data_IF_986412056916
#
_entry.id   IF_986412056916
#
_cell.length_a   1.000
_cell.length_b   1.000
_cell.length_c   1.000
_cell.angle_alpha   90.00
_cell.angle_beta   90.00
_cell.angle_gamma   90.00
#
_symmetry.space_group_name_H-M   'P 1'
#
loop_
_entity.id
_entity.type
_entity.pdbx_description
1 polymer ?
#
# COMPACT_ATOMS: atom_id res chain seq x y z
N UNK A 1 -3.14 17.79 3.92
CA UNK A 1 -2.09 16.87 3.04
C UNK A 1 -1.70 15.48 3.42
N UNK A 2 -0.31 15.86 4.38
CA UNK A 2 0.07 14.66 5.34
C UNK A 2 -0.23 13.60 6.20
N UNK A 3 -1.33 14.31 6.81
CA UNK A 3 -2.25 13.24 8.16
C UNK A 3 -2.97 12.79 7.22
N UNK A 4 -3.69 12.66 5.40
CA UNK A 4 -3.94 11.94 4.80
C UNK A 4 -2.98 10.66 4.39
N UNK A 5 -1.73 11.13 4.33
CA UNK A 5 -0.87 9.96 3.76
C UNK A 5 -0.20 9.12 4.89
N UNK A 6 -0.45 9.64 6.23
CA UNK A 6 0.26 9.18 7.16
C UNK A 6 -1.23 7.76 7.78
N UNK A 7 -2.27 8.62 7.80
CA UNK A 7 -3.56 7.87 7.85
C UNK A 7 -3.46 6.22 6.94
N UNK A 8 -3.22 6.63 5.80
CA UNK A 8 -3.22 5.12 4.57
C UNK A 8 -2.28 4.44 4.54
N UNK A 9 -0.82 4.87 5.53
CA UNK A 9 0.50 4.44 5.55
C UNK A 9 0.02 3.30 7.13
N UNK A 10 -0.58 4.06 7.82
CA UNK A 10 -0.83 3.47 8.77
C UNK A 10 -1.98 2.10 8.51
N UNK A 11 -3.22 2.37 7.89
CA UNK A 11 -3.90 1.24 7.56
C UNK A 11 -2.84 0.15 6.74
N UNK A 12 -1.66 0.12 5.91
CA UNK A 12 -1.08 -0.66 5.47
C UNK A 12 -0.31 -1.60 6.12
N UNK A 13 -0.35 -1.04 7.49
CA UNK A 13 0.74 -1.04 8.28
C UNK A 13 -0.27 -2.16 9.41
N UNK A 14 -1.08 -2.10 9.93
CA UNK A 14 -2.02 -2.84 9.61
C UNK A 14 -2.56 -4.43 9.15
N UNK A 15 -2.12 -3.79 7.86
CA UNK A 15 -2.54 -4.93 6.57
C UNK A 15 -1.33 -6.05 7.13
N UNK A 16 -0.07 -5.64 7.30
CA UNK A 16 1.67 -6.08 7.36
C UNK A 16 1.57 -6.97 8.58
N UNK A 17 0.68 -6.29 9.72
CA UNK A 17 0.84 -6.94 11.07
C UNK A 17 -0.30 -8.34 11.00
N UNK A 18 -1.61 -8.10 10.38
CA UNK A 18 -2.47 -8.87 9.58
C UNK A 18 -1.54 -10.29 9.38
N UNK A 19 -0.42 -10.23 7.88
CA UNK A 19 0.11 -10.75 7.39
C UNK A 19 0.82 -11.62 8.90
N UNK A 20 1.44 -11.13 8.94
CA UNK A 20 2.23 -11.32 10.33
C UNK A 20 2.54 -12.11 11.42
N UNK A 21 0.98 -12.14 11.56
CA UNK A 21 0.13 -12.91 13.03
C UNK A 21 -0.21 -14.29 12.07
N UNK A 22 0.01 -14.15 10.71
CA UNK A 22 -0.19 -15.85 9.96
C UNK A 22 0.47 -16.41 9.76
N UNK A 23 2.01 -16.06 10.22
CA UNK A 23 3.27 -16.95 9.96
C UNK A 23 4.14 -16.43 8.69
N UNK A 24 3.59 -15.02 8.19
CA UNK A 24 4.10 -15.21 6.84
C UNK A 24 4.99 -13.29 7.42
N UNK A 25 6.36 -13.59 7.66
CA UNK A 25 6.63 -12.39 8.27
C UNK A 25 7.05 -11.33 6.82
N UNK A 26 6.52 -10.57 6.62
CA UNK A 26 6.72 -9.64 5.36
C UNK A 26 8.00 -8.99 5.99
N UNK A 27 9.53 -9.03 5.05
CA UNK A 27 10.48 -8.31 4.76
C UNK A 27 11.19 -7.08 4.20
N UNK A 28 9.99 -7.11 3.09
CA UNK A 28 10.24 -6.36 2.13
C UNK A 28 8.91 -5.80 1.54
N UNK A 29 8.79 -4.41 1.02
CA UNK A 29 7.83 -4.01 0.41
C UNK A 29 8.38 -3.62 -1.31
N UNK A 30 7.43 -3.69 -2.24
CA UNK A 30 7.54 -3.06 -3.60
C UNK A 30 6.41 -2.44 -3.60
N UNK A 31 6.67 -0.93 -3.92
CA UNK A 31 5.65 -0.27 -4.13
C UNK A 31 5.68 0.36 -5.71
N UNK A 32 4.39 0.43 -6.06
CA UNK A 32 4.25 1.28 -7.97
C UNK A 32 3.01 1.86 -7.77
N UNK A 33 2.77 2.63 -9.00
CA UNK A 33 1.75 3.10 -9.09
C UNK A 33 2.44 5.21 -8.49
N UNK A 34 1.26 6.14 -8.94
CA UNK A 34 1.16 7.19 -8.78
C UNK A 34 2.00 7.24 -7.34
N UNK A 35 1.67 7.29 -6.24
CA UNK A 35 2.20 7.46 -5.18
C UNK A 35 3.40 7.68 -4.74
N UNK A 36 3.92 6.98 -5.56
CA UNK A 36 5.35 6.67 -5.34
C UNK A 36 6.47 7.44 -6.26
N UNK A 37 5.78 8.84 -6.77
CA UNK A 37 5.89 9.65 -7.31
C UNK A 37 7.05 10.79 -6.59
N UNK A 38 6.08 10.77 -5.06
CA UNK A 38 6.25 11.46 -3.95
C UNK A 38 6.55 11.00 -3.05
N UNK A 39 8.14 11.69 -2.62
CA UNK A 39 9.37 11.01 -1.70
C UNK A 39 8.89 11.07 -0.54
N UNK A 40 8.13 11.87 -0.27
CA UNK A 40 6.67 11.64 0.97
C UNK A 40 6.00 10.19 1.56
N UNK A 41 5.81 10.14 0.46
CA UNK A 41 4.69 8.69 0.61
C UNK A 41 5.68 7.92 0.64
N UNK A 42 7.06 7.56 -0.01
CA UNK A 42 7.54 6.68 -0.14
C UNK A 42 8.77 6.39 1.52
N UNK A 43 8.63 7.79 1.87
CA UNK A 43 9.44 7.82 3.47
C UNK A 43 8.38 7.33 4.40
N UNK A 44 7.11 8.38 4.59
CA UNK A 44 5.95 7.86 5.06
C UNK A 44 5.57 6.51 5.08
N UNK A 45 5.59 5.63 4.21
CA UNK A 45 5.41 4.26 3.83
C UNK A 45 6.21 3.43 4.87
N UNK A 46 7.79 3.38 4.35
CA UNK A 46 9.13 2.97 5.11
C UNK A 46 8.83 2.63 6.55
N UNK A 47 9.03 4.12 6.92
CA UNK A 47 8.96 4.60 8.17
C UNK A 47 7.44 3.86 9.08
N UNK A 48 6.17 3.95 8.33
CA UNK A 48 4.87 3.37 9.33
C UNK A 48 4.92 1.81 9.15
N UNK A 49 5.71 1.49 8.25
CA UNK A 49 5.97 -0.17 8.37
C UNK A 49 6.59 -0.44 8.83
N UNK A 50 7.90 0.06 9.52
CA UNK A 50 8.96 -0.36 10.20
C UNK A 50 9.78 -1.46 8.86
N UNK A 51 9.97 -1.13 7.39
CA UNK A 51 10.32 -2.34 6.98
C UNK A 51 11.18 -1.52 5.49
N UNK A 52 12.10 -1.74 4.46
CA UNK A 52 12.79 -1.09 3.62
C UNK A 52 11.70 -1.45 2.46
N UNK A 53 11.59 -0.10 1.80
CA UNK A 53 10.56 0.24 0.73
C UNK A 53 11.24 0.48 -0.69
N UNK A 54 11.24 -0.87 -1.86
CA UNK A 54 11.85 -0.68 -3.14
C UNK A 54 10.66 0.15 -3.96
N UNK A 55 10.61 1.06 -4.73
CA UNK A 55 9.70 1.72 -5.74
C UNK A 55 10.48 0.40 -7.14
N UNK A 56 9.22 0.11 -7.96
CA UNK A 56 9.54 -0.08 -9.16
C UNK A 56 9.79 0.61 -10.11
N UNK A 57 11.08 0.35 -11.04
CA UNK A 57 10.88 1.34 -12.03
C UNK A 57 10.14 1.79 -12.77
N UNK A 58 8.94 0.88 -13.19
CA UNK A 58 7.34 0.84 -14.32
C UNK A 58 6.79 1.09 -13.25
N UNK A 59 6.27 2.97 -13.63
CA UNK A 59 5.10 3.69 -13.40
C UNK A 59 3.63 2.75 -13.49
N UNK A 60 3.77 1.94 -14.38
CA UNK A 60 2.43 1.35 -15.28
C UNK A 60 3.02 -0.14 -14.59
N UNK A 61 3.39 -0.52 -13.49
CA UNK A 61 2.82 -1.89 -12.56
C UNK A 61 1.58 -3.29 -13.07
N UNK A 62 0.39 -2.42 -13.41
CA UNK A 62 -0.43 -2.90 -13.34
C UNK A 62 -0.48 -3.45 -14.97
N UNK A 63 -0.08 -2.12 -16.33
CA UNK A 63 0.21 -2.61 -17.26
C UNK A 63 0.92 -3.97 -17.71
N UNK A 64 2.19 -3.12 -17.29
CA UNK A 64 3.49 -4.45 -17.03
C UNK A 64 3.17 -5.86 -16.82
N UNK A 65 2.36 -5.87 -15.76
CA UNK A 65 2.04 -7.08 -15.18
C UNK A 65 0.96 -7.70 -16.02
N UNK A 66 -0.14 -7.34 -16.90
CA UNK A 66 -0.63 -7.84 -17.94
C UNK A 66 0.04 -8.14 -18.87
N UNK A 67 0.93 -7.57 -19.52
CA UNK A 67 1.76 -7.35 -20.90
C UNK A 67 2.98 -8.74 -20.40
N UNK A 68 3.47 -9.15 -18.99
CA UNK A 68 3.90 -10.31 -19.05
C UNK A 68 2.83 -11.42 -18.56
N UNK A 69 1.65 -11.78 -18.17
CA UNK A 69 0.79 -12.69 -18.19
C UNK A 69 0.20 -13.08 -19.77
N UNK A 70 0.74 -12.41 -20.23
CA UNK A 70 0.49 -12.34 -21.95
C UNK A 70 1.31 -13.09 -22.45
N UNK A 71 2.95 -12.44 -22.59
CA UNK A 71 3.70 -13.28 -22.99
C UNK A 71 4.34 -14.88 -22.57
N UNK A 72 3.37 -14.82 -20.84
CA UNK A 72 3.56 -16.21 -19.83
C UNK A 72 2.55 -17.24 -21.27
N UNK A 73 1.19 -16.93 -21.28
CA UNK A 73 0.17 -17.10 -21.77
C UNK A 73 0.60 -17.77 -23.71
N UNK A 74 1.15 -17.03 -24.16
CA UNK A 74 1.67 -17.13 -25.34
C UNK A 74 3.05 -18.29 -25.74
N UNK A 75 3.83 -18.64 -24.51
CA UNK A 75 4.66 -19.24 -24.52
C UNK A 75 6.18 -18.84 -24.45
N UNK A 76 6.31 -17.48 -24.49
CA UNK A 76 6.95 -16.53 -24.90
C UNK A 76 7.72 -16.11 -23.59
N UNK A 77 6.90 -16.43 -22.17
CA UNK A 77 8.00 -16.05 -21.25
C UNK A 77 7.30 -17.54 -20.35
N UNK A 78 8.40 -18.85 -19.82
CA UNK A 78 8.49 -20.14 -19.85
C UNK A 78 7.73 -20.08 -18.52
N UNK A 79 8.10 -19.22 -17.45
CA UNK A 79 8.00 -19.36 -16.50
C UNK A 79 8.16 -17.98 -15.82
N UNK A 80 6.45 -17.52 -14.96
CA UNK A 80 6.62 -16.42 -14.27
C UNK A 80 7.07 -16.09 -13.37
N UNK A 81 8.13 -16.79 -12.71
CA UNK A 81 9.32 -16.11 -12.09
C UNK A 81 10.43 -15.20 -12.61
N UNK A 82 10.39 -15.78 -14.17
CA UNK A 82 11.54 -15.27 -14.92
C UNK A 82 11.03 -14.14 -15.30
N UNK A 83 9.41 -13.66 -15.09
CA UNK A 83 9.14 -11.85 -14.81
C UNK A 83 9.84 -10.96 -13.60
N UNK A 84 9.99 -11.95 -12.40
CA UNK A 84 10.80 -10.72 -11.28
C UNK A 84 12.11 -10.57 -12.29
N UNK A 85 12.81 -10.90 -12.45
CA UNK A 85 13.99 -10.64 -12.96
C UNK A 85 13.91 -9.30 -14.62
N UNK A 86 12.70 -9.13 -15.51
CA UNK A 86 12.02 -7.99 -15.79
C UNK A 86 11.96 -6.68 -15.45
N UNK A 87 11.20 -6.85 -13.69
CA UNK A 87 11.17 -5.63 -13.37
C UNK A 87 11.89 -5.14 -12.23
N UNK A 88 12.69 -4.14 -13.24
CA UNK A 88 13.38 -3.35 -12.31
C UNK A 88 12.93 -2.85 -10.88
N UNK A 89 13.92 -2.79 -9.80
CA UNK A 89 13.26 -2.16 -8.28
C UNK A 89 14.45 -0.78 -7.99
N UNK A 90 13.92 0.21 -7.19
CA UNK A 90 15.27 0.95 -6.51
C UNK A 90 15.94 0.39 -5.90
N UNK A 91 17.15 0.95 -5.62
CA UNK A 91 17.51 0.52 -3.59
C UNK A 91 16.44 1.64 -3.03
N UNK A 92 16.51 0.29 -1.79
CA UNK A 92 15.15 0.57 -1.06
C UNK A 92 15.80 1.69 0.36
N UNK A 93 14.05 2.03 0.26
CA UNK A 93 14.33 3.23 1.22
C UNK A 93 14.12 2.68 2.47
N UNK A 94 15.09 2.99 3.36
CA UNK A 94 14.90 2.62 4.68
C UNK A 94 14.22 3.46 5.42
N UNK A 95 13.40 2.81 6.81
CA UNK A 95 12.74 3.60 7.50
C UNK A 95 13.85 4.42 8.65
N UNK A 96 12.93 5.49 8.59
CA UNK A 96 13.58 6.37 9.50
C UNK A 96 13.64 6.15 11.24
N UNK A 97 14.43 5.23 12.11
CA UNK A 97 14.11 5.18 12.77
C UNK A 97 13.12 5.62 14.27
N UNK A 98 13.30 7.13 14.57
CA UNK A 98 12.43 8.15 15.08
C UNK A 98 10.98 7.89 14.45
N UNK A 99 10.74 8.27 13.61
CA UNK A 99 9.43 8.42 12.63
C UNK A 99 8.75 6.97 12.96
N UNK A 100 9.48 5.66 12.58
CA UNK A 100 9.04 4.37 12.78
C UNK A 100 8.69 4.16 14.75
N UNK A 101 9.45 4.54 15.33
CA UNK A 101 8.98 4.75 16.91
C UNK A 101 8.07 5.09 16.98
N UNK A 102 7.55 6.54 16.44
CA UNK A 102 6.90 7.48 16.58
C UNK A 102 5.27 6.63 16.42
N UNK A 103 5.44 6.16 14.78
CA UNK A 103 3.94 5.07 14.03
C UNK A 103 3.82 4.23 14.81
N UNK A 104 4.66 3.10 15.33
CA UNK A 104 4.64 2.03 16.14
C UNK A 104 3.52 2.59 17.27
N UNK A 105 4.13 3.30 18.21
CA UNK A 105 3.36 4.34 18.98
C UNK A 105 1.38 4.65 18.94
N UNK A 106 1.24 5.19 17.63
CA UNK A 106 0.31 5.82 17.00
C UNK A 106 -0.64 4.66 16.45
N UNK A 107 -0.05 3.54 15.93
CA UNK A 107 -0.65 2.25 15.39
C UNK A 107 -2.70 1.95 15.99
N UNK A 108 -1.85 1.45 17.78
CA UNK A 108 -2.99 1.20 18.22
C UNK A 108 -3.97 2.61 18.79
N UNK A 109 -3.75 3.61 18.51
CA UNK A 109 -4.76 5.02 18.77
C UNK A 109 -5.64 4.78 17.16
N UNK A 110 -4.48 4.95 16.20
CA UNK A 110 -5.76 4.40 14.88
C UNK A 110 -6.62 3.80 14.75
N UNK A 111 -6.40 2.52 15.20
CA UNK A 111 -7.13 1.43 15.36
C UNK A 111 -8.41 1.33 16.43
N UNK A 112 -8.04 2.49 16.81
CA UNK A 112 -9.34 2.32 18.50
C UNK A 112 -9.75 3.62 17.65
N UNK A 113 -9.18 4.68 17.03
CA UNK A 113 -10.18 5.79 16.36
C UNK A 113 -10.97 5.33 15.64
N UNK A 114 -10.62 3.89 14.88
CA UNK A 114 -11.76 3.40 13.05
C UNK A 114 -12.28 2.47 14.33
N UNK A 115 -12.47 1.96 15.12
CA UNK A 115 -13.57 0.98 16.15
C UNK A 115 -14.53 2.40 16.96
N UNK A 116 -14.04 3.58 17.23
CA UNK A 116 -14.55 4.07 17.93
C UNK A 116 -15.83 4.91 16.84
N UNK A 117 -15.34 5.21 15.53
CA UNK A 117 -16.31 5.98 14.22
C UNK A 117 -17.00 4.99 13.23
N UNK A 118 -17.06 3.70 13.63
CA UNK A 118 -17.50 2.52 12.98
C UNK A 118 -19.13 2.97 12.44
N UNK A 119 -19.80 3.04 13.65
CA UNK A 119 -21.08 3.80 13.23
C UNK A 119 -21.47 4.95 12.93
N UNK A 120 -20.59 6.03 12.85
CA UNK A 120 -20.72 7.07 11.85
C UNK A 120 -20.24 6.49 10.57
N UNK A 121 -18.87 6.57 10.34
CA UNK A 121 -19.00 5.85 8.90
C UNK A 121 -20.25 4.92 8.61
N UNK A 122 -20.69 3.88 8.89
CA UNK A 122 -21.84 2.92 8.44
C UNK A 122 -23.47 4.39 7.96
N UNK A 123 -23.31 5.28 9.15
CA UNK A 123 -24.42 6.06 8.90
C UNK A 123 -24.39 7.21 7.74
N UNK A 124 -22.58 7.15 7.34
CA UNK A 124 -22.16 8.63 6.24
C UNK A 124 -22.05 7.90 5.09
N UNK A 125 -21.84 6.63 4.66
CA UNK A 125 -22.15 5.56 3.95
C UNK A 125 -23.50 5.32 2.82
N UNK A 126 -24.10 5.17 4.01
CA UNK A 126 -25.72 5.69 3.84
C UNK A 126 -26.47 6.25 2.95
N UNK A 127 -25.39 7.29 3.72
CA UNK A 127 -26.62 8.85 2.88
C UNK A 127 -25.67 9.09 1.51
N UNK A 128 -24.74 8.24 0.95
CA UNK A 128 -24.13 8.40 -0.06
C UNK A 128 -25.41 7.16 -1.27
N UNK A 129 -25.62 6.69 -0.64
CA UNK A 129 -26.83 5.35 -1.47
C UNK A 129 -27.94 6.23 -1.61
N UNK A 130 -28.50 7.33 -1.26
CA UNK A 130 -29.52 7.96 -2.05
C UNK A 130 -29.68 8.27 -3.34
N UNK A 131 -30.42 7.49 -4.01
CA UNK A 131 -30.49 8.01 -5.47
C UNK A 131 -30.60 9.47 -5.80
N UNK A 132 -30.00 10.13 -6.57
CA UNK A 132 -30.08 11.23 -6.83
C UNK A 132 -31.48 11.70 -7.16
N UNK A 133 -32.41 12.04 -6.93
CA UNK A 133 -33.77 12.66 -7.31
C UNK A 133 -32.81 14.10 -8.19
N UNK A 134 -32.42 13.52 -9.25
CA UNK A 134 -32.34 14.61 -10.88
C UNK A 134 -33.62 14.01 -11.48
N UNK A 135 -34.34 15.42 -11.76
CA UNK A 135 -35.87 14.94 -12.89
C UNK A 135 -35.04 15.46 -14.24
N UNK A 136 -35.33 14.70 -15.07
CA UNK A 136 -34.61 15.44 -16.34
C UNK A 136 -35.77 16.19 -16.87
#
# INVERSE_FOLDING_TARGET
VRAAVEGVCQQLALVRDAFSATGLPVREVRATGGAVASSLWVRTLAAALDLPVRVADSPEGTGLGACLLGLHALGALPDLDEATALVGVSDPVEPDPAAAGLYRRMRPLVEQSARALADVLTTLDALDDTPSDNPA
#
